data_IF_589524476728
#
_entry.id   IF_589524476728
#
_cell.length_a   1.000
_cell.length_b   1.000
_cell.length_c   1.000
_cell.angle_alpha   90.00
_cell.angle_beta   90.00
_cell.angle_gamma   90.00
#
_symmetry.space_group_name_H-M   'P 1'
#
loop_
_entity.id
_entity.type
_entity.pdbx_description
1 polymer ?
#
# COMPACT_ATOMS: atom_id res chain seq x y z
N UNK A 1 -20.55 -1.97 -4.07
CA UNK A 1 -19.83 -1.67 -2.79
C UNK A 1 -18.67 -0.82 -2.97
N UNK A 2 -19.73 0.23 -1.63
CA UNK A 2 -18.95 1.44 -1.65
C UNK A 2 -16.92 0.90 -0.67
N UNK A 3 -16.47 0.84 -0.91
CA UNK A 3 -15.02 0.80 -0.19
C UNK A 3 -14.79 1.70 0.18
N UNK A 4 -14.81 1.62 1.16
CA UNK A 4 -14.38 3.20 2.45
C UNK A 4 -12.94 3.40 2.30
N UNK A 5 -12.49 4.45 1.62
CA UNK A 5 -11.16 4.82 1.60
C UNK A 5 -10.37 4.99 2.97
N UNK A 6 -9.61 4.82 3.48
CA UNK A 6 -9.05 5.54 4.83
C UNK A 6 -7.55 5.44 4.81
N UNK A 7 -7.08 6.80 5.42
CA UNK A 7 -5.82 6.96 5.48
C UNK A 7 -5.24 6.38 6.65
N UNK A 8 -4.21 5.95 6.91
CA UNK A 8 -3.75 4.97 8.20
C UNK A 8 -2.42 6.00 8.28
N UNK A 9 -1.99 6.03 9.81
CA UNK A 9 -0.94 6.98 10.23
C UNK A 9 -0.24 6.29 10.17
N UNK A 10 1.15 6.60 10.40
CA UNK A 10 2.47 5.76 11.04
C UNK A 10 1.82 4.96 12.11
N UNK A 11 1.59 5.94 13.33
CA UNK A 11 1.53 5.26 14.38
C UNK A 11 0.90 4.33 14.46
N UNK A 12 -0.19 4.31 13.46
CA UNK A 12 -1.11 2.55 13.51
C UNK A 12 -0.31 1.90 12.65
N UNK A 13 0.35 2.17 11.18
CA UNK A 13 0.78 1.08 10.52
C UNK A 13 2.65 0.51 11.03
N UNK A 14 3.13 1.37 12.19
CA UNK A 14 4.16 0.74 12.31
C UNK A 14 3.94 -0.23 13.77
N UNK A 15 3.07 -0.29 14.36
CA UNK A 15 2.98 -1.19 16.07
C UNK A 15 2.08 -2.46 15.35
N UNK A 16 1.46 -1.97 13.81
CA UNK A 16 0.72 -3.41 13.34
C UNK A 16 1.62 -4.05 12.80
N UNK A 17 2.91 -3.80 12.36
CA UNK A 17 3.77 -4.45 11.49
C UNK A 17 3.50 -4.44 9.82
N UNK A 18 2.70 -3.20 9.47
CA UNK A 18 2.53 -3.36 8.07
C UNK A 18 3.48 -3.05 7.60
N UNK A 19 3.61 -3.52 6.33
CA UNK A 19 4.59 -4.25 4.98
C UNK A 19 4.22 -3.46 3.82
N UNK A 20 4.66 -2.54 3.59
CA UNK A 20 4.64 -1.40 1.90
C UNK A 20 5.32 -2.21 0.98
N UNK A 21 4.88 -2.60 0.38
CA UNK A 21 5.54 -2.92 -0.77
C UNK A 21 5.65 -2.39 -2.04
N UNK A 22 6.32 -1.34 -2.29
CA UNK A 22 6.62 0.12 -3.43
C UNK A 22 6.65 -0.54 -4.45
N UNK A 23 7.03 -1.81 -4.88
CA UNK A 23 7.70 -2.45 -6.06
C UNK A 23 6.08 -2.90 -6.92
N UNK A 24 5.19 -3.72 -5.78
CA UNK A 24 3.56 -4.58 -6.48
C UNK A 24 2.96 -3.52 -5.86
N UNK A 25 2.68 -2.45 -5.16
CA UNK A 25 1.63 -1.94 -4.83
C UNK A 25 0.79 -2.14 -3.84
N UNK A 26 1.05 -3.65 -3.10
CA UNK A 26 0.51 -3.91 -2.38
C UNK A 26 1.09 -3.36 -1.03
N UNK A 27 0.31 -4.04 0.08
CA UNK A 27 0.93 -4.02 1.67
C UNK A 27 0.19 -4.78 2.39
N UNK A 28 0.92 -5.45 3.37
CA UNK A 28 0.60 -7.07 3.58
C UNK A 28 1.14 -6.50 5.61
N UNK A 29 -0.50 -7.00 6.18
CA UNK A 29 -0.21 -7.09 7.32
C UNK A 29 0.54 -8.46 7.47
N UNK A 30 1.03 -8.43 9.07
CA UNK A 30 1.69 -9.52 9.37
C UNK A 30 0.85 -10.69 9.44
N UNK A 31 -0.79 -10.43 9.61
CA UNK A 31 -1.68 -11.43 9.89
C UNK A 31 -2.24 -11.43 8.08
N UNK A 32 -1.31 -11.43 7.07
CA UNK A 32 -1.95 -11.92 5.42
C UNK A 32 -2.53 -11.06 4.40
N UNK A 33 -2.95 -10.10 6.03
CA UNK A 33 -4.10 -9.18 5.11
C UNK A 33 -3.41 -8.02 4.31
N UNK A 34 -4.01 -8.32 2.66
CA UNK A 34 -3.26 -7.56 1.65
C UNK A 34 -4.12 -6.38 0.75
N UNK A 35 -3.20 -5.42 1.29
CA UNK A 35 -4.33 -3.90 0.90
C UNK A 35 -4.07 -3.36 -0.40
N UNK A 36 -4.59 -3.22 -1.18
CA UNK A 36 -4.12 -2.29 -2.58
C UNK A 36 -4.09 -0.49 -2.15
N UNK A 37 -3.28 -0.43 -2.56
CA UNK A 37 -2.88 1.24 -2.31
C UNK A 37 -3.77 2.00 -3.78
N UNK A 38 -4.32 2.86 -3.23
CA UNK A 38 -4.73 3.65 -4.32
C UNK A 38 -3.86 5.14 -4.31
N UNK A 39 -3.48 6.05 -5.58
CA UNK A 39 -2.53 6.61 -5.79
C UNK A 39 -1.29 7.02 -6.03
N UNK A 40 -0.91 5.68 -6.38
CA UNK A 40 0.73 5.00 -6.40
C UNK A 40 0.74 5.83 -8.09
N UNK A 41 2.05 6.68 -7.23
CA UNK A 41 2.92 6.93 -8.57
C UNK A 41 4.06 5.99 -9.15
N UNK A 42 4.61 5.92 -10.05
CA UNK A 42 5.21 5.18 -10.91
C UNK A 42 6.77 5.69 -10.22
N UNK A 43 7.39 4.71 -9.47
CA UNK A 43 8.85 4.68 -8.39
C UNK A 43 9.68 5.38 -9.63
N UNK A 44 10.88 6.42 -9.44
CA UNK A 44 11.52 6.99 -10.20
C UNK A 44 12.33 5.97 -11.42
N UNK A 45 12.04 5.98 -12.27
CA UNK A 45 12.60 4.56 -13.24
C UNK A 45 11.63 3.72 -13.78
N UNK A 46 10.63 3.33 -13.36
CA UNK A 46 9.84 2.19 -14.11
C UNK A 46 9.09 2.79 -15.18
N UNK A 47 9.82 2.90 -15.81
CA UNK A 47 9.35 3.39 -17.45
C UNK A 47 7.61 2.43 -17.56
N UNK A 48 6.60 3.19 -17.39
CA UNK A 48 5.55 3.34 -17.44
C UNK A 48 5.41 3.18 -19.38
N UNK A 49 5.43 2.20 -20.27
CA UNK A 49 5.12 1.96 -21.08
C UNK A 49 3.36 1.63 -21.60
N UNK A 50 2.81 2.92 -22.09
CA UNK A 50 1.60 2.80 -22.41
C UNK A 50 1.27 1.78 -23.29
#
# INVERSE_FOLDING_TARGET
MSGQDAILGMDFMVPAGFRLGLADGTSCLPDEIRIQLSGRRPLYGEHVSA
#
